data_IF_897110345874
#
_entry.id   IF_897110345874
#
_cell.length_a   1.000
_cell.length_b   1.000
_cell.length_c   1.000
_cell.angle_alpha   90.00
_cell.angle_beta   90.00
_cell.angle_gamma   90.00
#
_symmetry.space_group_name_H-M   'P 1'
#
loop_
_entity.id
_entity.type
_entity.pdbx_description
1 polymer ?
#
# COMPACT_ATOMS: atom_id res chain seq x y z
N UNK A 1 9.28 -8.84 26.94
CA UNK A 1 8.87 -7.94 25.84
C UNK A 1 8.18 -8.16 24.95
N UNK A 2 7.08 -8.53 24.48
CA UNK A 2 6.60 -9.01 23.51
C UNK A 2 6.37 -7.71 22.20
N UNK A 3 6.84 -8.20 20.68
CA UNK A 3 6.82 -7.24 19.84
C UNK A 3 6.16 -8.04 18.61
N UNK A 4 5.01 -7.24 18.24
CA UNK A 4 4.12 -7.22 17.19
C UNK A 4 4.58 -7.30 16.08
N UNK A 5 4.64 -8.60 15.16
CA UNK A 5 4.75 -8.40 13.55
C UNK A 5 3.85 -8.39 12.76
N UNK A 6 3.72 -8.28 11.27
CA UNK A 6 3.10 -8.06 10.54
C UNK A 6 3.23 -8.84 9.23
N UNK A 7 2.64 -9.44 8.28
CA UNK A 7 2.83 -10.70 7.17
C UNK A 7 2.05 -9.78 5.69
N UNK A 8 2.18 -10.26 5.06
CA UNK A 8 1.05 -9.98 3.62
C UNK A 8 0.95 -10.83 3.00
N UNK A 9 -0.34 -11.82 3.01
CA UNK A 9 -1.06 -12.87 2.11
C UNK A 9 -1.52 -12.88 0.93
N UNK A 10 -1.00 -12.70 0.12
CA UNK A 10 -1.12 -12.81 -0.97
C UNK A 10 -2.21 -13.53 -2.25
N UNK A 11 -1.34 -14.57 -1.98
CA UNK A 11 -2.13 -15.86 -2.70
C UNK A 11 -3.24 -16.60 -1.74
N UNK A 12 -3.94 -15.99 -0.46
CA UNK A 12 -5.29 -16.20 -0.13
C UNK A 12 -6.13 -16.21 -0.82
N UNK A 13 -7.67 -16.70 -0.92
CA UNK A 13 -8.73 -16.19 -1.53
C UNK A 13 -9.32 -14.60 -1.28
N UNK A 14 -8.87 -14.06 -0.45
CA UNK A 14 -9.04 -12.91 -0.38
C UNK A 14 -7.62 -12.36 0.27
N UNK A 15 -6.95 -11.22 -0.32
CA UNK A 15 -6.01 -10.85 0.52
C UNK A 15 -5.51 -10.14 1.79
N UNK A 16 -4.76 -10.51 2.79
CA UNK A 16 -4.84 -10.14 3.63
C UNK A 16 -3.32 -10.03 4.46
N UNK A 17 -3.88 -8.97 5.81
CA UNK A 17 -2.71 -9.06 6.56
C UNK A 17 -2.51 -9.96 7.85
N UNK A 18 -1.47 -10.58 8.15
CA UNK A 18 -1.25 -11.48 8.90
C UNK A 18 -0.74 -10.85 10.25
N UNK A 19 -0.96 -10.98 11.85
CA UNK A 19 -0.11 -10.35 13.04
C UNK A 19 0.24 -11.66 13.41
N UNK A 20 1.30 -11.63 14.08
CA UNK A 20 1.76 -12.80 15.00
C UNK A 20 2.80 -11.65 15.82
N UNK A 21 3.23 -12.36 16.77
CA UNK A 21 3.86 -11.23 18.01
C UNK A 21 4.95 -12.89 18.86
N UNK A 22 6.35 -12.27 18.73
CA UNK A 22 7.07 -13.19 19.74
C UNK A 22 7.33 -12.24 20.82
N UNK A 23 7.64 -12.92 21.89
CA UNK A 23 8.18 -13.01 23.24
C UNK A 23 9.58 -12.84 23.83
N UNK A 24 9.97 -12.25 24.32
CA UNK A 24 12.00 -12.25 24.71
C UNK A 24 11.98 -13.26 25.23
N UNK A 25 12.02 -14.75 25.32
CA UNK A 25 12.68 -15.40 26.38
C UNK A 25 13.66 -16.72 25.89
N UNK A 26 14.30 -17.29 26.82
CA UNK A 26 14.99 -18.16 25.80
C UNK A 26 14.62 -19.21 25.44
N UNK A 27 15.38 -19.41 24.41
CA UNK A 27 15.07 -20.69 23.42
C UNK A 27 16.15 -21.74 23.50
N UNK A 28 15.51 -23.05 23.19
CA UNK A 28 16.59 -23.99 23.12
C UNK A 28 17.14 -24.18 21.36
N UNK A 29 17.66 -24.29 21.13
CA UNK A 29 18.68 -24.92 19.31
C UNK A 29 17.69 -25.99 19.44
N UNK A 30 16.90 -25.57 17.82
CA UNK A 30 16.76 -26.92 16.97
C UNK A 30 17.14 -27.16 16.13
N UNK A 31 17.86 -28.84 15.74
CA UNK A 31 18.72 -29.14 14.58
C UNK A 31 17.24 -29.89 13.57
N UNK A 32 17.39 -28.74 12.41
CA UNK A 32 16.31 -28.87 11.23
C UNK A 32 16.33 -30.57 10.37
N UNK A 33 17.72 -30.98 10.59
CA UNK A 33 17.68 -32.02 9.76
C UNK A 33 17.03 -33.41 10.26
N UNK A 34 16.52 -32.91 11.47
CA UNK A 34 15.36 -33.71 12.08
C UNK A 34 14.00 -33.72 12.17
N UNK A 35 13.89 -33.09 11.31
CA UNK A 35 12.24 -32.28 11.35
C UNK A 35 11.12 -33.15 9.94
N UNK A 36 10.36 -33.86 10.26
CA UNK A 36 9.55 -34.01 9.35
C UNK A 36 8.83 -32.87 8.91
N UNK A 37 8.42 -31.70 9.70
CA UNK A 37 7.72 -30.75 9.42
C UNK A 37 7.94 -29.39 9.71
N UNK A 38 7.98 -28.45 9.40
CA UNK A 38 8.75 -26.96 10.05
C UNK A 38 8.40 -26.74 11.53
N UNK A 39 9.01 -26.36 12.27
CA UNK A 39 8.94 -26.67 13.54
C UNK A 39 8.12 -25.30 14.28
N UNK A 40 7.60 -25.26 15.44
CA UNK A 40 6.90 -24.20 15.83
C UNK A 40 7.88 -22.88 16.65
N UNK A 41 7.57 -21.56 15.88
CA UNK A 41 8.65 -20.85 16.47
C UNK A 41 8.67 -20.54 17.84
N UNK A 42 9.54 -20.80 18.46
CA UNK A 42 10.00 -21.19 19.92
C UNK A 42 9.34 -19.88 21.15
N UNK A 43 9.95 -18.99 20.33
CA UNK A 43 9.30 -17.26 20.42
C UNK A 43 8.05 -17.21 20.67
N UNK A 44 7.31 -17.61 19.16
CA UNK A 44 6.22 -17.10 19.21
C UNK A 44 5.01 -17.09 19.99
N UNK A 45 4.31 -16.05 20.35
CA UNK A 45 2.90 -16.14 20.98
C UNK A 45 1.79 -17.48 20.27
N UNK A 46 1.08 -18.50 21.68
CA UNK A 46 -0.05 -18.85 20.78
C UNK A 46 -0.95 -17.98 20.69
N UNK A 47 -1.54 -18.85 20.05
CA UNK A 47 -3.75 -17.55 19.54
C UNK A 47 -3.95 -17.11 20.72
N UNK A 48 -4.08 -17.78 21.57
CA UNK A 48 -4.74 -17.10 23.20
C UNK A 48 -4.23 -16.11 23.23
N UNK A 49 -2.74 -16.56 23.82
CA UNK A 49 -1.90 -15.28 24.53
C UNK A 49 -1.39 -14.45 23.66
N UNK A 50 -1.41 -14.24 22.11
CA UNK A 50 -1.60 -13.28 21.05
C UNK A 50 -2.56 -12.15 21.27
N UNK A 51 -3.88 -13.17 21.25
CA UNK A 51 -5.23 -12.25 21.38
C UNK A 51 -5.52 -11.41 22.69
N UNK A 52 -5.13 -12.11 23.43
CA UNK A 52 -4.91 -11.78 25.43
C UNK A 52 -4.20 -10.58 24.78
N UNK A 53 -2.93 -10.83 24.57
CA UNK A 53 -1.66 -9.72 24.54
C UNK A 53 -2.39 -8.33 23.85
N UNK A 54 -2.99 -8.87 22.58
CA UNK A 54 -3.27 -8.01 22.11
C UNK A 54 -4.11 -7.19 22.20
N UNK A 55 -5.33 -7.72 22.93
CA UNK A 55 -6.34 -6.64 23.81
C UNK A 55 -5.80 -5.73 24.93
N UNK A 56 -4.47 -6.54 25.77
CA UNK A 56 -3.79 -5.51 26.90
C UNK A 56 -3.63 -4.33 26.22
N UNK A 57 -2.63 -4.41 25.09
CA UNK A 57 -2.17 -3.11 24.48
C UNK A 57 -3.11 -2.33 23.89
N UNK A 58 -4.45 -2.63 23.50
CA UNK A 58 -5.48 -1.90 23.19
C UNK A 58 -5.20 -2.14 21.13
N UNK A 59 -4.73 -3.34 21.00
CA UNK A 59 -4.22 -3.52 19.32
C UNK A 59 -5.02 -4.29 18.63
N UNK A 60 -5.95 -5.17 20.01
CA UNK A 60 -6.85 -6.07 19.21
C UNK A 60 -7.46 -5.44 17.86
N UNK A 61 -7.68 -5.99 16.59
CA UNK A 61 -8.56 -5.47 15.46
C UNK A 61 -9.76 -6.80 15.62
N UNK A 62 -10.75 -5.91 15.53
CA UNK A 62 -12.27 -7.05 15.40
C UNK A 62 -12.47 -7.18 14.08
N UNK A 63 -12.96 -8.25 13.90
CA UNK A 63 -13.26 -9.38 13.14
C UNK A 63 -11.93 -10.32 12.49
N UNK A 64 -10.77 -10.43 13.47
CA UNK A 64 -9.28 -11.75 13.03
C UNK A 64 -10.28 -12.59 13.39
N UNK A 65 -8.99 -13.65 12.46
CA UNK A 65 -10.03 -15.27 12.27
C UNK A 65 -8.38 -15.63 12.84
N UNK A 66 -8.20 -16.90 13.22
CA UNK A 66 -6.77 -17.32 13.97
C UNK A 66 -6.23 -18.20 12.94
N UNK A 67 -5.08 -18.28 12.25
CA UNK A 67 -4.27 -19.01 11.16
C UNK A 67 -3.03 -19.51 11.67
N UNK A 68 -2.38 -20.61 11.49
CA UNK A 68 -1.41 -21.18 11.72
C UNK A 68 -0.82 -20.87 9.86
N UNK A 69 0.65 -19.84 10.24
CA UNK A 69 1.05 -19.81 8.73
C UNK A 69 2.68 -20.37 9.31
N UNK A 70 2.92 -20.72 8.01
CA UNK A 70 4.21 -20.87 7.82
C UNK A 70 4.87 -20.09 7.39
N UNK A 71 6.15 -19.12 8.17
CA UNK A 71 7.02 -17.80 7.57
C UNK A 71 8.71 -18.43 7.64
N UNK A 72 9.26 -18.08 6.26
CA UNK A 72 10.57 -18.20 5.98
C UNK A 72 11.10 -16.98 7.04
N UNK A 73 11.78 -17.89 8.16
CA UNK A 73 12.60 -16.55 9.24
C UNK A 73 13.83 -16.46 9.38
N UNK A 74 14.88 -15.53 9.62
CA UNK A 74 16.23 -15.65 9.84
C UNK A 74 16.76 -16.38 11.01
N UNK A 75 17.23 -17.27 10.76
CA UNK A 75 18.09 -17.86 11.64
C UNK A 75 19.09 -17.82 12.03
N UNK A 76 19.88 -18.45 13.08
CA UNK A 76 20.95 -18.39 13.00
C UNK A 76 21.66 -19.77 12.88
N UNK A 77 22.91 -20.29 12.32
CA UNK A 77 23.39 -21.70 12.44
C UNK A 77 23.01 -22.50 12.80
N UNK A 78 22.93 -22.28 14.13
CA UNK A 78 22.69 -23.02 15.64
C UNK A 78 21.55 -23.44 15.70
N UNK A 79 20.52 -22.85 14.83
CA UNK A 79 19.10 -22.97 15.08
C UNK A 79 18.16 -22.28 15.96
N UNK A 80 19.11 -21.08 16.29
CA UNK A 80 18.20 -20.14 17.28
C UNK A 80 17.01 -19.05 16.33
N UNK A 81 16.36 -18.63 16.12
CA UNK A 81 15.67 -17.44 15.65
C UNK A 81 16.74 -16.16 15.69
N UNK A 82 16.34 -15.37 15.02
CA UNK A 82 16.53 -13.86 15.07
C UNK A 82 15.94 -13.12 16.36
N UNK A 83 16.27 -12.28 16.83
CA UNK A 83 15.04 -11.77 17.69
C UNK A 83 15.33 -9.80 17.20
N UNK A 84 14.28 -9.33 16.95
CA UNK A 84 14.09 -8.32 16.81
C UNK A 84 15.45 -6.94 17.22
N UNK A 85 16.25 -6.79 16.73
CA UNK A 85 17.15 -5.45 17.81
C UNK A 85 17.76 -6.21 17.92
N UNK A 86 18.59 -7.15 17.57
CA UNK A 86 19.78 -7.88 17.51
C UNK A 86 20.42 -7.75 16.04
N UNK A 87 22.32 -7.48 16.37
CA UNK A 87 23.08 -7.15 15.37
C UNK A 87 22.71 -8.95 14.39
N UNK A 88 22.80 -8.54 13.46
CA UNK A 88 22.41 -9.47 12.30
C UNK A 88 24.23 -10.28 12.37
N UNK A 89 24.15 -11.41 12.77
CA UNK A 89 25.55 -12.29 12.42
C UNK A 89 25.76 -12.66 10.90
N UNK A 90 27.11 -12.77 11.17
CA UNK A 90 27.84 -13.15 9.86
C UNK A 90 27.47 -14.18 9.25
N UNK A 91 26.63 -15.47 9.91
CA UNK A 91 26.14 -16.17 9.23
C UNK A 91 24.61 -16.14 9.37
N UNK A 92 23.52 -16.14 8.26
CA UNK A 92 22.25 -16.23 8.66
C UNK A 92 21.55 -17.02 7.64
N UNK A 93 20.84 -17.85 8.18
CA UNK A 93 20.04 -18.93 7.33
C UNK A 93 18.66 -18.65 7.30
N UNK A 94 17.39 -18.81 6.49
CA UNK A 94 16.56 -18.87 6.13
C UNK A 94 15.35 -19.62 6.94
N UNK A 95 14.95 -20.00 7.90
CA UNK A 95 14.17 -20.92 7.99
C UNK A 95 12.48 -21.15 8.49
N UNK A 96 12.07 -22.53 7.80
CA UNK A 96 10.74 -22.24 7.70
C UNK A 96 10.14 -22.45 9.33
N UNK A 97 9.11 -21.88 9.78
CA UNK A 97 8.92 -21.65 11.23
C UNK A 97 7.45 -21.58 11.10
N UNK A 98 6.60 -22.27 12.15
CA UNK A 98 4.85 -22.10 11.94
C UNK A 98 5.50 -21.06 13.59
N UNK A 99 3.90 -20.16 13.05
CA UNK A 99 3.61 -19.12 13.54
C UNK A 99 2.22 -19.38 13.81
N UNK A 100 1.87 -18.97 15.43
CA UNK A 100 0.10 -18.27 15.15
C UNK A 100 0.06 -17.46 15.14
N UNK A 101 -0.88 -16.99 14.16
CA UNK A 101 -1.72 -15.59 13.88
C UNK A 101 -2.77 -15.28 13.80
N UNK A 102 -3.44 -14.25 13.89
CA UNK A 102 -4.25 -13.32 13.30
C UNK A 102 -4.73 -12.80 12.14
N UNK A 103 -5.21 -13.44 11.29
CA UNK A 103 -5.55 -12.69 9.76
C UNK A 103 -6.44 -11.90 9.67
N UNK A 104 -6.32 -10.30 9.06
CA UNK A 104 -7.43 -9.11 8.77
C UNK A 104 -7.37 -9.33 7.83
N UNK A 105 -8.67 -9.26 6.91
CA UNK A 105 -8.69 -8.94 5.58
C UNK A 105 -8.45 -7.83 5.37
N UNK A 106 -8.19 -7.27 4.10
CA UNK A 106 -7.43 -5.94 3.34
C UNK A 106 -8.37 -4.95 4.01
N UNK A 107 -9.76 -4.86 3.95
CA UNK A 107 -10.64 -3.63 3.93
C UNK A 107 -10.51 -3.31 5.87
N UNK A 108 -10.45 -4.54 6.49
CA UNK A 108 -10.02 -4.36 7.97
C UNK A 108 -8.48 -4.17 8.28
N UNK A 109 -7.47 -4.47 7.61
CA UNK A 109 -6.21 -4.12 7.80
C UNK A 109 -6.02 -2.71 6.73
N UNK A 110 -6.78 -2.12 6.16
CA UNK A 110 -6.45 -0.90 5.83
C UNK A 110 -6.91 0.29 6.88
N UNK A 111 -7.89 -0.36 7.37
CA UNK A 111 -8.53 0.42 8.54
C UNK A 111 -7.58 0.65 9.96
N UNK A 112 -7.21 -0.20 10.53
CA UNK A 112 -6.80 -0.90 11.42
C UNK A 112 -5.31 -0.03 11.56
N UNK A 113 -4.69 -0.18 10.28
CA UNK A 113 -3.04 0.27 9.44
C UNK A 113 -2.85 2.11 9.62
N UNK A 114 -3.97 2.69 9.51
CA UNK A 114 -4.56 3.82 9.98
C UNK A 114 -4.41 4.21 10.86
N UNK A 115 -4.78 3.41 12.29
CA UNK A 115 -4.81 3.70 13.39
C UNK A 115 -3.18 3.39 14.10
N UNK A 116 -2.71 2.86 13.71
CA UNK A 116 -1.40 3.31 14.06
C UNK A 116 -0.09 4.05 14.20
N UNK A 117 0.47 4.63 15.17
CA UNK A 117 1.61 5.19 15.34
C UNK A 117 2.01 5.36 13.94
N UNK A 118 2.88 6.63 13.77
CA UNK A 118 4.02 6.23 12.81
C UNK A 118 5.15 6.39 12.95
N UNK A 119 5.07 6.57 14.45
CA UNK A 119 6.97 6.44 15.21
C UNK A 119 6.67 5.47 16.43
N UNK A 120 7.57 5.03 16.82
CA UNK A 120 7.58 4.20 17.94
C UNK A 120 8.16 4.40 19.13
N UNK A 121 7.81 6.20 19.04
CA UNK A 121 7.51 7.24 20.48
C UNK A 121 6.98 6.16 21.28
N UNK A 122 7.94 5.43 22.41
CA UNK A 122 6.49 5.25 23.84
C UNK A 122 5.98 3.93 23.33
N UNK A 123 5.66 3.15 22.56
CA UNK A 123 4.68 2.04 22.39
C UNK A 123 6.11 0.78 21.61
N UNK A 124 6.94 0.32 22.71
CA UNK A 124 8.06 -0.34 22.72
C UNK A 124 7.41 -1.90 21.56
N UNK A 125 6.16 -2.16 21.51
CA UNK A 125 5.29 -3.27 21.09
C UNK A 125 5.11 -3.51 19.82
N UNK A 126 5.52 -2.68 18.75
CA UNK A 126 5.24 -2.36 17.67
C UNK A 126 7.05 -2.69 16.85
N UNK A 127 7.18 -3.71 15.77
CA UNK A 127 7.83 -3.42 14.85
C UNK A 127 8.17 -2.62 14.05
N UNK A 128 9.23 -2.65 13.26
CA UNK A 128 9.97 -1.41 12.29
C UNK A 128 9.37 -2.30 11.11
N UNK A 129 8.91 -2.84 10.89
CA UNK A 129 7.48 -3.52 9.47
C UNK A 129 6.23 -3.09 9.82
N UNK A 130 5.79 -2.87 10.83
CA UNK A 130 4.41 -2.18 11.25
C UNK A 130 4.55 -0.55 11.34
N UNK A 131 5.87 -0.12 11.60
CA UNK A 131 5.75 0.68 11.35
C UNK A 131 5.64 1.72 9.98
N UNK A 132 6.63 0.75 8.76
CA UNK A 132 6.50 1.29 7.94
C UNK A 132 4.81 0.43 6.93
N UNK A 133 3.96 -0.53 7.77
CA UNK A 133 2.95 -0.22 7.13
C UNK A 133 2.33 0.49 7.60
N UNK A 134 2.49 1.41 8.24
CA UNK A 134 1.63 2.21 8.84
C UNK A 134 1.85 3.80 8.33
N UNK A 135 3.12 4.18 7.68
CA UNK A 135 3.61 4.83 6.68
C UNK A 135 3.05 4.42 5.06
N UNK A 136 2.95 3.13 5.02
CA UNK A 136 2.56 2.82 3.60
C UNK A 136 0.94 3.17 3.76
N UNK A 137 0.23 2.93 4.77
CA UNK A 137 -1.13 3.10 4.57
C UNK A 137 -1.74 4.20 4.59
N UNK A 138 -0.83 5.54 5.34
CA UNK A 138 -0.85 6.96 5.33
C UNK A 138 -0.61 7.34 3.97
N UNK A 139 0.03 6.85 3.06
CA UNK A 139 0.53 7.53 1.62
C UNK A 139 -1.07 6.83 0.71
N UNK A 140 -1.53 5.67 1.08
CA UNK A 140 -2.71 5.26 0.39
C UNK A 140 -3.59 6.60 0.38
N UNK A 141 -4.04 6.27 1.81
CA UNK A 141 -5.08 7.46 2.54
C UNK A 141 -4.86 8.54 1.12
N UNK A 142 -3.54 9.36 1.40
CA UNK A 142 -2.72 10.49 0.62
C UNK A 142 -3.38 10.44 -1.18
N UNK A 143 -3.09 8.98 -1.07
CA UNK A 143 -3.38 8.95 -2.87
C UNK A 143 -4.88 9.03 -2.87
N UNK A 144 -5.41 9.00 -2.09
CA UNK A 144 -6.91 8.71 -2.24
C UNK A 144 -7.49 10.68 -1.74
N UNK A 145 -6.93 11.05 -1.30
CA UNK A 145 -7.44 12.50 -1.05
C UNK A 145 -6.76 13.32 -1.92
N UNK A 146 -6.11 13.21 -2.71
CA UNK A 146 -5.65 13.55 -3.69
C UNK A 146 -6.10 13.11 -4.97
N UNK A 147 -6.83 12.50 -5.51
CA UNK A 147 -7.95 11.85 -6.57
C UNK A 147 -6.53 10.80 -7.57
N UNK A 148 -5.82 10.73 -6.57
CA UNK A 148 -4.97 9.68 -7.71
C UNK A 148 -5.33 8.08 -7.34
N UNK A 149 -6.58 8.02 -7.77
CA UNK A 149 -6.69 6.97 -7.91
C UNK A 149 -7.85 6.68 -9.68
N UNK A 150 -7.76 5.63 -10.19
CA UNK A 150 -8.74 5.20 -11.22
C UNK A 150 -9.35 4.15 -11.61
N UNK A 151 -10.81 3.43 -12.26
CA UNK A 151 -11.64 2.68 -12.33
C UNK A 151 -10.51 2.04 -13.04
N UNK A 152 -10.16 0.17 -12.95
CA UNK A 152 -9.61 -0.11 -13.77
C UNK A 152 -10.55 -1.72 -13.69
N UNK A 153 -10.21 -2.76 -14.88
CA UNK A 153 -10.69 -4.12 -14.94
C UNK A 153 -9.20 -4.93 -14.58
N UNK A 154 -9.36 -5.52 -13.32
CA UNK A 154 -8.70 -6.51 -13.36
C UNK A 154 -9.20 -7.78 -13.59
N UNK A 155 -7.99 -8.53 -13.95
CA UNK A 155 -8.40 -9.97 -14.30
C UNK A 155 -7.36 -11.03 -13.02
N UNK A 156 -8.07 -11.86 -12.47
CA UNK A 156 -7.97 -13.37 -11.64
C UNK A 156 -7.30 -14.07 -12.54
N UNK A 157 -6.23 -14.98 -12.37
CA UNK A 157 -6.03 -16.49 -12.62
C UNK A 157 -6.67 -17.19 -13.22
N UNK A 158 -8.00 -17.34 -12.95
CA UNK A 158 -9.24 -18.02 -13.71
C UNK A 158 -9.61 -17.49 -14.68
N UNK A 159 -9.03 -15.78 -15.01
CA UNK A 159 -9.59 -15.70 -16.83
C UNK A 159 -11.01 -14.72 -16.14
N UNK A 160 -11.46 -14.37 -14.41
CA UNK A 160 -12.58 -13.94 -14.18
C UNK A 160 -12.10 -12.59 -13.89
N UNK A 161 -12.85 -11.38 -14.75
CA UNK A 161 -12.80 -10.11 -14.37
C UNK A 161 -13.70 -9.33 -13.34
N UNK A 162 -13.26 -8.61 -12.85
CA UNK A 162 -13.77 -7.74 -11.49
C UNK A 162 -13.33 -6.16 -11.87
N UNK A 163 -13.75 -5.08 -11.52
CA UNK A 163 -13.94 -3.78 -11.57
C UNK A 163 -13.20 -3.63 -10.71
N UNK A 164 -11.96 -2.55 -10.44
CA UNK A 164 -10.92 -2.72 -9.45
C UNK A 164 -10.72 -1.23 -9.50
N UNK A 165 -10.27 -0.27 -8.39
CA UNK A 165 -9.43 0.81 -7.81
C UNK A 165 -8.35 0.53 -7.97
N UNK A 166 -7.56 1.41 -8.85
CA UNK A 166 -5.61 1.57 -9.20
C UNK A 166 -5.50 2.71 -9.28
N UNK A 167 -4.07 2.81 -8.05
CA UNK A 167 -3.68 3.77 -7.82
C UNK A 167 -3.03 4.32 -9.32
N UNK A 168 -3.07 5.64 -9.31
CA UNK A 168 -2.26 6.76 -10.68
C UNK A 168 -1.55 7.25 -10.00
N UNK A 169 -0.19 6.83 -10.22
CA UNK A 169 1.63 6.59 -9.45
C UNK A 169 2.61 6.90 -11.13
N UNK A 170 1.64 8.19 -11.86
CA UNK A 170 2.55 8.89 -12.64
C UNK A 170 3.16 9.73 -12.73
N UNK A 171 2.78 10.75 -11.27
CA UNK A 171 3.75 11.56 -10.68
C UNK A 171 4.81 10.95 -10.13
N UNK A 172 5.60 12.52 -10.33
CA UNK A 172 7.36 11.76 -9.79
C UNK A 172 7.78 11.51 -8.68
N UNK A 173 6.62 12.55 -7.40
CA UNK A 173 7.02 12.56 -6.46
C UNK A 173 6.55 10.86 -6.00
N UNK A 174 5.09 10.27 -6.41
CA UNK A 174 4.56 9.09 -6.07
C UNK A 174 5.59 8.14 -6.85
N UNK A 175 6.06 8.43 -8.04
CA UNK A 175 7.17 6.95 -8.51
C UNK A 175 8.26 6.98 -7.70
N UNK A 176 8.66 8.17 -7.40
CA UNK A 176 10.27 8.26 -6.00
C UNK A 176 9.57 7.87 -4.46
N UNK A 177 8.53 7.83 -3.94
CA UNK A 177 8.15 7.52 -2.67
C UNK A 177 7.51 5.78 -2.98
N UNK A 178 7.53 5.70 -4.37
CA UNK A 178 6.97 4.37 -4.42
C UNK A 178 8.13 3.36 -4.32
N UNK A 179 9.49 4.14 -5.10
CA UNK A 179 11.07 3.66 -4.95
C UNK A 179 11.68 3.83 -3.88
N UNK A 180 11.59 4.32 -3.32
CA UNK A 180 11.85 4.72 -1.48
C UNK A 180 11.35 3.45 -0.44
N UNK A 181 9.53 3.31 -0.47
CA UNK A 181 9.13 2.69 -0.29
C UNK A 181 9.41 0.98 -0.45
N UNK A 182 9.48 0.94 -1.56
CA UNK A 182 9.95 -0.65 -2.10
C UNK A 182 11.94 -1.33 -1.81
N UNK A 183 12.43 0.29 -1.91
CA UNK A 183 13.74 -0.19 -1.26
C UNK A 183 14.05 -0.61 -0.20
N UNK A 184 12.85 0.33 1.27
CA UNK A 184 13.04 -0.14 2.57
C UNK A 184 11.52 -1.24 2.82
N UNK A 185 11.45 -1.90 1.59
CA UNK A 185 10.18 -2.82 2.28
C UNK A 185 11.07 -4.13 3.02
N UNK A 186 10.47 -4.26 4.23
CA UNK A 186 10.50 -5.51 5.05
C UNK A 186 10.74 -6.96 4.70
N UNK A 187 11.72 -7.63 5.07
CA UNK A 187 11.62 -8.92 4.81
C UNK A 187 10.44 -9.73 5.07
N UNK A 188 9.99 -9.53 6.23
CA UNK A 188 9.01 -10.09 6.59
C UNK A 188 7.74 -10.21 5.71
N UNK A 189 7.97 -9.23 4.41
CA UNK A 189 6.92 -8.94 3.81
C UNK A 189 6.72 -10.00 2.61
N UNK A 190 7.81 -10.56 2.34
CA UNK A 190 7.93 -11.61 1.38
C UNK A 190 8.16 -12.96 1.86
N UNK A 191 8.03 -13.23 3.10
CA UNK A 191 8.15 -14.30 3.80
C UNK A 191 6.97 -15.70 4.03
N UNK A 192 5.62 -14.92 4.00
CA UNK A 192 4.80 -15.80 4.03
C UNK A 192 3.91 -16.33 2.72
N UNK A 193 4.90 -15.83 1.52
CA UNK A 193 4.14 -15.77 0.00
C UNK A 193 4.41 -17.38 -0.15
N UNK A 194 4.77 -18.75 0.04
CA UNK A 194 5.22 -19.50 -0.73
C UNK A 194 4.72 -20.86 -0.08
N UNK A 195 3.83 -21.49 -0.22
CA UNK A 195 3.52 -23.23 0.46
C UNK A 195 4.51 -24.01 0.09
N UNK A 196 5.29 -24.24 -1.50
CA UNK A 196 6.14 -24.29 -2.35
C UNK A 196 8.07 -24.07 -1.58
N UNK A 197 8.24 -23.44 -0.51
CA UNK A 197 9.37 -23.20 -0.49
C UNK A 197 9.48 -24.40 0.28
N UNK A 198 9.87 -25.77 -0.86
CA UNK A 198 11.04 -26.92 -0.15
C UNK A 198 12.32 -25.90 -0.35
N UNK A 199 12.21 -24.82 -1.16
CA UNK A 199 14.13 -24.23 -0.98
C UNK A 199 13.96 -23.38 -0.69
N UNK A 200 14.69 -23.42 0.10
CA UNK A 200 15.54 -22.66 1.20
C UNK A 200 16.44 -21.54 0.88
N UNK A 201 16.15 -20.80 -0.16
CA UNK A 201 16.46 -19.93 -0.40
C UNK A 201 15.69 -18.47 -0.62
N UNK A 202 16.25 -17.21 0.41
CA UNK A 202 15.71 -16.09 0.60
C UNK A 202 15.69 -15.60 -0.82
N UNK A 203 14.38 -15.70 -0.90
CA UNK A 203 13.73 -15.00 -1.94
C UNK A 203 13.69 -13.82 -1.70
N UNK A 204 14.41 -12.15 -1.96
CA UNK A 204 14.21 -11.28 -1.84
C UNK A 204 13.39 -11.30 -2.91
N UNK A 205 12.09 -10.89 -3.48
CA UNK A 205 11.05 -10.82 -4.22
C UNK A 205 11.90 -10.23 -5.48
N UNK A 206 11.70 -10.94 -6.63
CA UNK A 206 12.30 -10.67 -7.71
C UNK A 206 11.70 -9.08 -8.31
N UNK A 207 10.92 -8.43 -7.81
CA UNK A 207 10.84 -7.15 -8.11
C UNK A 207 9.20 -6.96 -6.92
N UNK A 208 10.14 -5.79 -5.89
CA UNK A 208 9.53 -5.94 -5.00
C UNK A 208 8.81 -4.24 -5.04
N UNK A 209 8.85 -3.56 -6.21
CA UNK A 209 8.30 -2.91 -6.78
C UNK A 209 6.88 -2.81 -7.16
N UNK A 210 6.80 -3.95 -7.83
CA UNK A 210 5.57 -4.74 -8.86
C UNK A 210 4.98 -5.26 -7.32
N UNK A 211 5.44 -5.44 -6.39
CA UNK A 211 4.57 -6.40 -5.55
C UNK A 211 4.14 -5.24 -4.45
N UNK A 212 4.60 -4.10 -4.35
CA UNK A 212 4.07 -2.84 -3.94
C UNK A 212 3.39 -1.96 -4.47
N UNK A 213 3.55 -1.93 -5.61
CA UNK A 213 2.20 -1.41 -6.21
C UNK A 213 0.68 -2.08 -6.25
N UNK A 214 0.78 -3.59 -6.38
CA UNK A 214 -0.32 -4.73 -6.45
C UNK A 214 -0.48 -4.80 -4.48
N UNK A 215 -0.12 -4.23 -3.98
CA UNK A 215 -0.23 -3.87 -2.01
C UNK A 215 -1.38 -2.78 -2.43
N UNK A 216 -0.76 -1.61 -2.70
CA UNK A 216 -1.45 -0.35 -2.83
C UNK A 216 -2.81 -0.10 -3.51
N UNK A 217 -2.85 -1.24 -4.67
CA UNK A 217 -4.02 -1.33 -4.97
C UNK A 217 -4.81 -2.25 -4.04
N UNK A 218 -4.31 -2.99 -3.69
CA UNK A 218 -5.73 -3.61 -2.71
C UNK A 218 -6.08 -2.82 -1.88
N UNK A 219 -4.98 -2.10 -0.92
CA UNK A 219 -5.22 -1.31 0.10
C UNK A 219 -6.35 0.16 0.01
N UNK A 220 -5.90 0.58 -1.30
CA UNK A 220 -6.65 1.68 -2.06
C UNK A 220 -7.90 1.38 -2.60
N UNK A 221 -8.03 0.28 -3.36
CA UNK A 221 -9.42 -0.43 -3.76
C UNK A 221 -10.14 -0.76 -2.29
N UNK A 222 -9.99 -1.20 -1.37
CA UNK A 222 -10.06 -1.73 -0.21
C UNK A 222 -10.95 -0.73 0.41
N UNK A 223 -9.95 0.21 1.00
CA UNK A 223 -10.35 1.53 1.54
C UNK A 223 -11.40 2.62 0.25
N UNK A 224 -11.62 2.82 -0.92
CA UNK A 224 -12.54 3.42 -1.40
C UNK A 224 -13.67 2.56 -1.22
N UNK A 225 -13.64 1.50 -1.57
CA UNK A 225 -15.15 0.41 -1.69
C UNK A 225 -15.34 0.65 0.08
N UNK A 226 -14.76 0.92 1.10
CA UNK A 226 -15.24 0.61 2.08
C UNK A 226 -16.07 2.81 2.60
N UNK A 227 -15.53 3.38 1.82
CA UNK A 227 -16.10 4.61 1.91
C UNK A 227 -16.83 5.60 0.60
N UNK A 228 -17.14 4.44 -0.06
CA UNK A 228 -18.23 4.56 -0.86
C UNK A 228 -19.35 4.71 -0.54
N UNK A 229 -19.85 3.38 0.59
CA UNK A 229 -21.16 3.40 1.43
C UNK A 229 -21.61 4.71 1.78
N UNK A 230 -20.53 5.91 1.93
CA UNK A 230 -20.64 7.02 2.41
C UNK A 230 -21.67 8.04 1.20
N UNK A 231 -20.69 7.50 0.20
CA UNK A 231 -20.55 9.10 -0.57
C UNK A 231 -21.67 8.85 -2.40
N UNK A 232 -21.98 7.45 -2.65
CA UNK A 232 -22.73 7.16 -3.70
C UNK A 232 -23.90 6.72 -3.59
N UNK A 233 -24.48 6.95 -2.60
CA UNK A 233 -26.08 6.38 -2.50
C UNK A 233 -26.98 7.31 -3.29
N UNK A 234 -26.96 8.72 -4.15
CA UNK A 234 -27.40 9.38 -4.53
C UNK A 234 -27.19 9.92 -6.16
N UNK A 235 -26.20 8.81 -6.79
CA UNK A 235 -26.11 9.42 -8.42
C UNK A 235 -27.13 8.50 -9.18
N UNK A 236 -28.06 9.18 -9.40
CA UNK A 236 -28.43 8.82 -11.00
C UNK A 236 -28.11 8.18 -11.93
N UNK A 237 -27.33 7.08 -12.53
CA UNK A 237 -26.89 6.23 -13.51
C UNK A 237 -27.54 6.46 -15.04
N UNK A 238 -26.56 6.88 -15.81
CA UNK A 238 -26.88 7.43 -17.35
C UNK A 238 -27.37 5.93 -17.55
N UNK A 239 -27.84 5.59 -18.13
CA UNK A 239 -28.30 4.83 -19.38
C UNK A 239 -27.17 4.08 -19.97
N UNK A 240 -26.21 2.75 -19.44
CA UNK A 240 -24.96 2.25 -19.80
C UNK A 240 -25.32 1.26 -20.29
N UNK A 241 -24.49 0.93 -21.91
CA UNK A 241 -24.37 -0.13 -22.11
C UNK A 241 -24.41 -1.31 -21.23
N UNK A 242 -24.45 -2.65 -21.26
CA UNK A 242 -24.94 -3.91 -19.78
C UNK A 242 -23.66 -4.19 -19.40
N UNK A 243 -22.47 -4.26 -20.70
CA UNK A 243 -21.13 -4.54 -19.63
C UNK A 243 -20.33 -3.55 -19.17
N UNK A 244 -20.66 -1.84 -19.63
CA UNK A 244 -20.25 -0.94 -18.88
C UNK A 244 -20.80 -0.88 -17.32
N UNK A 245 -22.41 -1.05 -17.29
CA UNK A 245 -22.91 -1.24 -15.37
C UNK A 245 -22.40 -2.30 -15.44
N UNK A 246 -22.39 -3.72 -15.90
CA UNK A 246 -22.01 -4.26 -14.67
C UNK A 246 -20.10 -3.99 -14.48
N UNK A 247 -19.45 -3.81 -15.03
CA UNK A 247 -18.41 -3.17 -14.78
C UNK A 247 -18.26 -2.21 -13.87
N UNK A 248 -19.24 -1.10 -13.80
CA UNK A 248 -19.91 0.24 -12.78
C UNK A 248 -20.02 -0.61 -11.47
N UNK A 249 -21.28 -1.96 -11.46
CA UNK A 249 -21.40 -2.23 -10.40
C UNK A 249 -20.83 -3.04 -9.96
N UNK A 250 -19.27 -3.47 -10.23
CA UNK A 250 -18.31 -4.70 -9.29
C UNK A 250 -17.46 -3.54 -8.99
N UNK A 251 -16.96 -2.21 -9.48
CA UNK A 251 -16.47 -0.89 -8.33
C UNK A 251 -17.18 -0.92 -6.92
N UNK A 252 -18.28 -0.58 -7.39
CA UNK A 252 -19.34 -1.17 -5.97
C UNK A 252 -19.28 -1.78 -4.98
N UNK A 253 -19.58 -3.22 -5.44
CA UNK A 253 -20.13 -4.19 -4.81
C UNK A 253 -18.61 -5.07 -3.87
N UNK A 254 -19.00 -5.33 -2.61
CA UNK A 254 -17.66 -6.04 -2.10
C UNK A 254 -17.29 -7.76 -3.26
N UNK A 255 -16.84 -7.92 -4.14
CA UNK A 255 -15.82 -8.50 -4.56
C UNK A 255 -16.85 -9.48 -5.34
N UNK A 256 -17.66 -8.62 -6.38
CA UNK A 256 -18.57 -9.35 -7.30
C UNK A 256 -18.05 -9.57 -8.39
N UNK A 257 -17.30 -10.95 -8.67
CA UNK A 257 -16.89 -11.27 -10.29
C UNK A 257 -17.90 -11.19 -11.53
N UNK A 258 -16.74 -10.40 -12.68
CA UNK A 258 -17.77 -10.12 -13.61
C UNK A 258 -18.14 -11.07 -14.40
N UNK A 259 -19.59 -11.93 -14.37
CA UNK A 259 -19.94 -12.92 -15.04
C UNK A 259 -19.41 -12.54 -16.48
N UNK A 260 -18.01 -12.13 -17.28
CA UNK A 260 -18.50 -11.76 -18.78
C UNK A 260 -17.83 -12.98 -19.43
N UNK A 261 -18.33 -13.27 -20.76
CA UNK A 261 -17.37 -13.77 -21.78
C UNK A 261 -16.33 -13.77 -22.11
N UNK A 262 -14.72 -14.18 -22.31
CA UNK A 262 -13.55 -14.03 -22.01
C UNK A 262 -13.45 -12.76 -23.31
N UNK A 263 -14.02 -12.99 -24.57
CA UNK A 263 -14.00 -11.84 -25.24
C UNK A 263 -14.41 -10.10 -24.72
N UNK A 264 -15.17 -10.23 -24.26
CA UNK A 264 -15.93 -8.99 -23.42
C UNK A 264 -14.93 -8.80 -22.30
N UNK A 265 -14.09 -9.30 -21.43
CA UNK A 265 -13.45 -8.90 -20.73
C UNK A 265 -12.03 -8.39 -21.18
N UNK A 266 -11.67 -8.81 -22.53
CA UNK A 266 -10.97 -8.66 -23.23
C UNK A 266 -10.88 -7.62 -23.63
N UNK A 267 -12.10 -6.62 -24.50
CA UNK A 267 -12.27 -5.55 -24.89
C UNK A 267 -12.78 -4.22 -23.93
N UNK A 268 -13.31 -4.79 -22.74
CA UNK A 268 -12.94 -3.83 -21.46
C UNK A 268 -12.02 -3.26 -20.69
N UNK A 269 -11.08 -4.57 -20.89
CA UNK A 269 -9.77 -4.29 -20.29
C UNK A 269 -8.58 -3.23 -21.02
N UNK A 270 -9.07 -3.80 -22.91
CA UNK A 270 -8.14 -2.97 -23.32
C UNK A 270 -8.83 -1.41 -23.53
N UNK A 271 -10.04 -1.27 -23.42
CA UNK A 271 -10.63 0.11 -23.44
C UNK A 271 -10.73 0.85 -22.52
N UNK A 272 -10.79 0.52 -21.06
CA UNK A 272 -10.37 0.81 -19.76
C UNK A 272 -8.64 1.53 -19.55
N UNK A 273 -7.55 0.22 -20.44
CA UNK A 273 -6.27 0.43 -20.25
C UNK A 273 -6.29 1.85 -21.08
N UNK A 274 -6.62 2.02 -22.40
CA UNK A 274 -6.65 2.76 -23.12
C UNK A 274 -7.27 4.43 -22.84
N UNK A 275 -8.43 4.33 -22.18
CA UNK A 275 -9.04 5.09 -21.55
C UNK A 275 -7.82 5.79 -20.43
N UNK A 276 -7.48 5.26 -19.19
CA UNK A 276 -6.55 5.33 -18.51
C UNK A 276 -5.43 6.07 -18.35
N UNK A 277 -4.84 5.41 -19.66
CA UNK A 277 -4.24 6.30 -20.48
C UNK A 277 -3.74 7.87 -21.30
N UNK A 278 -5.37 8.08 -21.89
CA UNK A 278 -5.76 8.53 -22.51
C UNK A 278 -5.37 10.26 -21.02
N UNK A 279 -6.57 10.12 -19.87
CA UNK A 279 -6.79 10.44 -18.63
C UNK A 279 -5.28 10.92 -18.12
N UNK A 280 -4.42 9.84 -17.66
CA UNK A 280 -3.00 10.28 -17.10
C UNK A 280 -2.48 11.46 -17.91
N UNK A 281 -2.26 10.70 -19.39
CA UNK A 281 -1.72 11.49 -20.34
C UNK A 281 -2.30 13.64 -20.52
N UNK A 282 -3.47 13.47 -20.04
CA UNK A 282 -4.30 14.62 -19.76
C UNK A 282 -3.66 15.61 -18.73
N UNK A 283 -3.58 14.72 -17.45
CA UNK A 283 -2.73 15.73 -16.31
C UNK A 283 -1.41 16.08 -16.74
N UNK A 284 -1.00 17.14 -17.71
CA UNK A 284 0.38 17.55 -17.95
C UNK A 284 0.78 18.23 -16.79
N UNK A 285 2.57 17.82 -17.23
CA UNK A 285 3.51 18.02 -15.55
C UNK A 285 3.48 19.65 -15.70
N UNK A 286 3.38 20.08 -14.13
CA UNK A 286 3.28 21.63 -14.24
C UNK A 286 5.06 21.94 -13.12
N UNK A 287 5.61 22.68 -13.54
CA UNK A 287 6.50 23.05 -12.22
C UNK A 287 6.43 23.71 -11.70
N UNK A 288 7.16 24.33 -10.45
CA UNK A 288 7.24 25.24 -9.13
C UNK A 288 8.05 26.50 -10.34
N UNK A 289 7.74 27.69 -10.18
CA UNK A 289 8.45 28.97 -10.73
C UNK A 289 8.64 29.74 -9.39
N UNK A 290 9.89 30.15 -9.46
CA UNK A 290 10.32 31.31 -8.62
C UNK A 290 10.51 32.54 -9.71
N UNK A 291 9.76 33.57 -9.57
CA UNK A 291 10.35 34.95 -10.63
C UNK A 291 10.75 36.00 -9.49
N UNK A 292 12.12 36.48 -10.04
CA UNK A 292 12.68 37.35 -9.17
C UNK A 292 12.09 38.59 -9.96
N UNK A 293 11.20 39.71 -9.27
CA UNK A 293 11.48 40.44 -9.71
C UNK A 293 12.07 41.93 -9.35
N UNK A 294 12.34 42.56 -10.26
CA UNK A 294 13.36 43.97 -9.71
C UNK A 294 12.97 44.87 -9.39
N UNK A 295 13.52 45.35 -8.23
CA UNK A 295 12.81 46.46 -7.52
C UNK A 295 12.12 47.71 -8.61
N UNK A 296 10.82 48.46 -8.39
CA UNK A 296 10.86 49.47 -8.99
C UNK A 296 11.80 50.55 -8.80
N UNK A 297 11.89 51.67 -9.15
CA UNK A 297 12.77 52.90 -9.34
C UNK A 297 12.66 53.58 -7.80
N UNK A 298 13.26 53.62 -7.35
CA UNK A 298 13.16 54.27 -5.77
C UNK A 298 12.73 53.41 -4.70
N UNK A 299 13.09 52.34 -5.11
CA UNK A 299 12.51 51.17 -3.77
C UNK A 299 13.98 49.93 -4.03
N UNK A 300 14.84 49.29 -2.86
CA UNK A 300 15.43 48.36 -2.63
C UNK A 300 15.05 47.25 -2.34
N UNK A 301 13.67 47.40 -2.40
CA UNK A 301 12.97 45.80 -2.16
C UNK A 301 13.12 44.58 -3.15
N UNK A 302 13.57 43.66 -3.61
CA UNK A 302 13.26 42.80 -4.42
C UNK A 302 11.89 42.15 -4.40
N UNK A 303 11.14 41.33 -5.06
CA UNK A 303 10.26 40.41 -5.25
C UNK A 303 9.86 39.62 -5.94
N UNK A 304 9.87 38.37 -4.69
CA UNK A 304 10.03 37.05 -5.78
C UNK A 304 8.35 36.24 -5.14
N UNK A 305 8.24 36.14 -6.72
CA UNK A 305 6.60 35.37 -7.07
C UNK A 305 7.01 34.12 -7.11
N UNK A 306 6.14 33.32 -6.56
CA UNK A 306 6.00 31.72 -6.17
C UNK A 306 4.87 31.55 -7.17
N UNK A 307 4.63 30.34 -7.68
CA UNK A 307 3.24 30.02 -8.42
C UNK A 307 4.06 28.41 -9.47
N UNK A 308 2.71 28.08 -9.99
CA UNK A 308 2.85 26.94 -10.76
C UNK A 308 2.91 27.40 -12.41
N UNK A 309 3.47 26.70 -13.49
CA UNK A 309 3.43 26.95 -14.65
C UNK A 309 3.47 25.47 -15.20
N UNK A 310 2.51 25.38 -16.17
CA UNK A 310 3.07 24.48 -17.47
C UNK A 310 3.47 24.11 -18.28
N UNK A 311 4.58 23.04 -17.91
CA UNK A 311 5.77 22.73 -18.56
C UNK A 311 5.59 22.84 -20.30
N UNK A 312 4.08 22.39 -20.82
CA UNK A 312 3.83 22.44 -22.05
C UNK A 312 3.82 24.10 -22.61
N UNK A 313 3.60 24.85 -21.92
CA UNK A 313 2.79 26.19 -22.13
C UNK A 313 3.42 27.29 -21.15
N UNK A 314 4.96 28.33 -20.93
CA UNK A 314 5.43 28.53 -20.02
C UNK A 314 4.41 30.08 -19.83
N UNK A 315 3.38 30.33 -20.82
CA UNK A 315 2.62 31.69 -20.25
C UNK A 315 1.29 31.15 -19.47
N UNK A 316 0.93 29.59 -19.29
CA UNK A 316 -0.13 29.53 -18.65
C UNK A 316 0.57 29.39 -16.93
N UNK A 317 0.61 30.46 -16.36
CA UNK A 317 0.85 30.00 -14.86
C UNK A 317 -0.30 30.09 -13.49
N UNK A 318 -0.34 30.42 -12.88
CA UNK A 318 -1.25 30.55 -11.54
C UNK A 318 0.06 30.72 -10.11
N UNK A 319 -0.22 32.27 -9.59
CA UNK A 319 0.00 32.45 -7.84
C UNK A 319 0.22 31.61 -6.73
N UNK A 320 1.19 31.40 -6.50
CA UNK A 320 0.66 30.26 -5.20
C UNK A 320 -0.51 30.34 -4.33
N UNK A 321 -0.79 31.49 -4.32
CA UNK A 321 -2.20 32.01 -3.42
C UNK A 321 -3.42 31.55 -3.99
N UNK A 322 -3.26 31.56 -5.14
CA UNK A 322 -4.21 30.90 -6.22
C UNK A 322 -4.62 29.28 -6.05
N UNK A 323 -3.13 28.31 -6.08
CA UNK A 323 -2.64 27.18 -5.57
C UNK A 323 -3.30 26.89 -4.47
N UNK A 324 -3.02 27.39 -3.35
CA UNK A 324 -3.12 27.04 -1.98
C UNK A 324 -4.87 27.25 -1.81
N UNK A 325 -5.78 28.07 -2.39
CA UNK A 325 -6.98 28.67 -2.53
C UNK A 325 -7.69 27.59 -3.21
N UNK A 326 -7.04 26.96 -4.78
CA UNK A 326 -7.71 25.68 -4.77
C UNK A 326 -7.77 24.66 -4.02
N UNK A 327 -7.23 24.20 -3.12
CA UNK A 327 -6.60 23.38 -1.88
C UNK A 327 -6.48 21.65 -2.46
N UNK A 328 -6.55 20.88 -1.87
CA UNK A 328 -6.34 19.53 -2.04
C UNK A 328 -6.98 18.82 -3.47
N UNK A 329 -6.60 18.98 -4.55
CA UNK A 329 -7.92 18.82 -5.85
C UNK A 329 -7.05 19.10 -7.09
N UNK A 330 -7.93 19.40 -8.58
CA UNK A 330 -7.32 19.49 -9.33
C UNK A 330 -7.09 21.11 -9.33
N UNK A 331 -6.08 21.37 -10.16
CA UNK A 331 -6.08 22.63 -10.77
C UNK A 331 -6.01 22.83 -12.12
N UNK A 332 -6.92 23.91 -12.64
CA UNK A 332 -6.78 23.94 -14.38
C UNK A 332 -5.72 25.29 -14.41
N UNK A 333 -4.83 24.99 -15.33
CA UNK A 333 -4.03 25.95 -16.07
C UNK A 333 -4.74 25.77 -17.57
N UNK A 334 -4.96 26.80 -17.67
CA UNK A 334 -5.72 26.75 -19.31
C UNK A 334 -6.80 25.11 -19.90
N UNK A 335 -6.05 24.47 -20.75
CA UNK A 335 -6.93 23.15 -20.89
C UNK A 335 -6.01 22.15 -20.37
N UNK A 336 -4.85 22.42 -19.25
CA UNK A 336 -4.18 21.70 -18.46
C UNK A 336 -4.72 21.10 -16.97
N UNK A 337 -4.99 20.18 -16.75
CA UNK A 337 -5.51 19.65 -15.33
C UNK A 337 -4.04 19.23 -14.78
N UNK A 338 -3.48 19.97 -13.31
CA UNK A 338 -2.83 19.60 -12.84
C UNK A 338 -3.22 18.65 -11.35
N UNK A 339 -2.48 17.81 -11.29
CA UNK A 339 -3.18 17.09 -10.13
C UNK A 339 -2.30 17.71 -9.45
N UNK A 340 -2.46 17.32 -7.88
CA UNK A 340 -1.43 17.60 -6.37
C UNK A 340 -1.02 18.89 -6.46
N UNK A 341 -1.46 20.22 -7.12
CA UNK A 341 -0.79 21.00 -7.15
C UNK A 341 -0.36 21.93 -5.76
N UNK A 342 -0.67 21.92 -5.04
CA UNK A 342 0.26 22.21 -3.56
C UNK A 342 1.32 21.44 -3.39
N UNK A 343 1.56 20.31 -3.84
CA UNK A 343 2.23 19.62 -3.47
C UNK A 343 3.52 19.87 -4.52
N UNK A 344 3.75 20.08 -6.00
CA UNK A 344 4.51 20.75 -6.84
C UNK A 344 4.61 21.76 -6.56
N UNK A 345 4.08 23.04 -5.98
CA UNK A 345 4.85 23.84 -4.79
C UNK A 345 5.64 23.70 -3.95
N UNK A 346 5.39 22.54 -2.90
CA UNK A 346 5.80 22.36 -2.26
C UNK A 346 7.48 21.84 -2.30
N UNK A 347 7.77 20.70 -3.64
CA UNK A 347 9.10 20.20 -4.14
C UNK A 347 9.82 21.13 -4.92
N UNK A 348 9.65 22.55 -5.48
CA UNK A 348 9.89 23.17 -6.04
C UNK A 348 10.36 24.17 -5.43
#
# INVERSE_FOLDING_TARGET
MSLLHAAWLQNSALPCLALWADNWQVATPIELDRLEAPPLHPLALSEPELSNWLQQQKLLPAGTQPLELQLSLPTRSNGLPLMAGELLPKQLEWWPWRVSALVLPAPLAATWLSKLPLTGGGNTCLSDELLWWSHLQRWVLSLIARGRWLPAVNTNRSGLASGRWEPLLNHESDRRRLEDLASRMPAAIHCANSPEIAELACMRPSAPRLQLAEIIAVLLDSQLRSDQATYFNEIETPKLDPLLAAWQSSLHCSAADLELVEGDCQRLASATAHWRETVAGRMAPARAVLELQVPAEGSELWQLHFGLQAEANPSLRKPAAAVWAAGAGKLQLGDINVADPAELLLEG
#
